data_IF_985050167855
#
_entry.id   IF_985050167855
#
_cell.length_a   1.000
_cell.length_b   1.000
_cell.length_c   1.000
_cell.angle_alpha   90.00
_cell.angle_beta   90.00
_cell.angle_gamma   90.00
#
_symmetry.space_group_name_H-M   'P 1'
#
loop_
_entity.id
_entity.type
_entity.pdbx_description
1 polymer ?
#
# COMPACT_ATOMS: atom_id res chain seq x y z
N UNK A 1 -32.78 0.30 5.05
CA UNK A 1 -31.42 1.06 4.57
C UNK A 1 -30.57 -0.27 4.75
N UNK A 2 -31.25 -1.17 4.52
CA UNK A 2 -30.49 -2.53 4.43
C UNK A 2 -30.55 -3.04 2.66
N UNK A 3 -31.23 -2.82 2.06
CA UNK A 3 -31.18 -2.84 0.74
C UNK A 3 -30.26 -3.55 -0.14
N UNK A 4 -28.85 -2.58 -0.28
CA UNK A 4 -27.59 -2.40 -0.52
C UNK A 4 -26.91 -3.63 -0.55
N UNK A 5 -27.60 -4.93 0.42
CA UNK A 5 -26.66 -5.93 0.10
C UNK A 5 -27.95 -7.33 -0.40
N UNK A 6 -29.01 -6.63 -0.81
CA UNK A 6 -29.97 -8.04 -1.68
C UNK A 6 -29.76 -8.24 -3.05
N UNK A 7 -28.99 -7.36 -3.66
CA UNK A 7 -28.50 -8.00 -4.48
C UNK A 7 -26.88 -7.50 -4.98
N UNK A 8 -26.13 -8.17 -3.91
CA UNK A 8 -24.57 -7.67 -3.66
C UNK A 8 -23.86 -8.38 -4.98
N UNK A 9 -24.13 -9.27 -5.76
CA UNK A 9 -23.49 -10.08 -6.93
C UNK A 9 -24.30 -9.20 -8.42
N UNK A 10 -25.39 -8.84 -8.39
CA UNK A 10 -26.08 -8.54 -9.28
C UNK A 10 -24.68 -7.80 -10.16
N UNK A 11 -24.88 -7.82 -11.76
CA UNK A 11 -24.20 -7.43 -12.69
C UNK A 11 -22.65 -7.84 -12.51
N UNK A 12 -22.33 -8.98 -11.54
CA UNK A 12 -20.29 -9.52 -11.42
C UNK A 12 -20.03 -10.22 -12.48
N UNK A 13 -19.02 -9.51 -13.23
CA UNK A 13 -18.73 -10.37 -14.06
C UNK A 13 -17.70 -11.65 -13.78
N UNK A 14 -18.00 -13.27 -13.69
CA UNK A 14 -17.54 -14.04 -13.46
C UNK A 14 -16.05 -14.65 -14.13
N UNK A 15 -16.04 -13.66 -15.53
CA UNK A 15 -14.83 -14.15 -16.70
C UNK A 15 -13.93 -14.14 -15.69
N UNK A 16 -13.14 -15.70 -15.82
CA UNK A 16 -11.53 -15.85 -15.17
C UNK A 16 -10.78 -14.85 -15.35
N UNK A 17 -10.86 -13.65 -16.95
CA UNK A 17 -10.03 -12.50 -16.71
C UNK A 17 -10.11 -11.99 -15.68
N UNK A 18 -11.36 -10.98 -15.74
CA UNK A 18 -12.19 -10.53 -14.89
C UNK A 18 -11.61 -10.35 -13.51
N UNK A 19 -11.88 -12.12 -12.91
CA UNK A 19 -11.43 -12.39 -11.37
C UNK A 19 -9.92 -12.27 -11.05
N UNK A 20 -9.04 -12.45 -12.17
CA UNK A 20 -7.55 -12.24 -12.00
C UNK A 20 -7.50 -11.21 -11.88
N UNK A 21 -7.70 -10.35 -12.65
CA UNK A 21 -7.57 -8.39 -12.70
C UNK A 21 -7.92 -8.24 -11.21
N UNK A 22 -8.90 -8.51 -10.43
CA UNK A 22 -9.25 -7.91 -9.18
C UNK A 22 -8.97 -8.62 -8.19
N UNK A 23 -8.13 -9.85 -8.42
CA UNK A 23 -7.32 -10.56 -7.40
C UNK A 23 -5.93 -9.56 -7.85
N UNK A 24 -5.79 -9.29 -8.30
CA UNK A 24 -4.18 -8.19 -9.27
C UNK A 24 -4.39 -7.12 -8.49
N UNK A 25 -5.27 -6.51 -8.56
CA UNK A 25 -5.61 -4.97 -7.41
C UNK A 25 -5.65 -5.44 -6.32
N UNK A 26 -6.42 -6.57 -5.72
CA UNK A 26 -6.19 -6.44 -4.68
C UNK A 26 -4.86 -7.15 -3.71
N UNK A 27 -4.39 -7.91 -4.32
CA UNK A 27 -2.78 -8.16 -4.44
C UNK A 27 -1.94 -7.07 -4.25
N UNK A 28 -1.88 -6.25 -4.90
CA UNK A 28 -1.65 -4.77 -5.03
C UNK A 28 -1.50 -3.78 -3.51
N UNK A 29 -2.73 -3.94 -3.08
CA UNK A 29 -2.85 -3.06 -1.62
C UNK A 29 -2.30 -4.23 -0.66
N UNK A 30 -2.36 -4.73 -0.90
CA UNK A 30 -0.97 -5.90 0.22
C UNK A 30 -0.05 -6.12 0.02
N UNK A 31 0.87 -5.14 -1.34
CA UNK A 31 2.15 -5.07 -1.56
C UNK A 31 2.90 -4.02 -0.42
N UNK A 32 3.78 -4.96 -0.13
CA UNK A 32 4.68 -4.51 1.00
C UNK A 32 5.46 -4.96 2.05
N UNK A 33 4.95 -6.50 2.47
CA UNK A 33 5.36 -7.33 3.08
C UNK A 33 7.33 -7.85 2.44
N UNK A 34 7.77 -7.21 1.41
CA UNK A 34 8.99 -7.12 1.09
C UNK A 34 9.91 -6.27 1.99
N UNK A 35 9.36 -5.40 2.27
CA UNK A 35 10.28 -4.19 2.27
C UNK A 35 10.67 -4.79 4.56
N UNK A 36 9.91 -5.40 4.66
CA UNK A 36 10.44 -6.41 6.22
C UNK A 36 11.65 -6.94 5.99
N UNK A 37 11.83 -7.59 4.81
CA UNK A 37 13.09 -8.69 4.76
C UNK A 37 14.06 -7.58 4.51
N UNK A 38 14.52 -6.30 4.07
CA UNK A 38 15.45 -5.12 4.12
C UNK A 38 15.70 -5.08 5.20
N UNK A 39 14.54 -4.99 6.51
CA UNK A 39 14.63 -4.00 7.43
C UNK A 39 15.35 -5.49 8.80
N UNK A 40 15.40 -6.81 7.96
CA UNK A 40 16.00 -7.77 8.95
C UNK A 40 17.08 -7.66 9.62
N UNK A 41 18.16 -6.86 9.01
CA UNK A 41 19.57 -6.55 9.89
C UNK A 41 19.21 -5.39 11.27
N UNK A 42 18.23 -4.60 10.78
CA UNK A 42 18.02 -3.86 11.91
C UNK A 42 17.32 -4.41 13.34
N UNK A 43 17.12 -5.78 13.13
CA UNK A 43 15.80 -6.60 14.09
C UNK A 43 16.69 -7.42 15.01
N UNK A 44 16.29 -7.25 16.48
CA UNK A 44 17.32 -7.68 17.41
C UNK A 44 17.19 -9.01 17.14
N UNK A 45 15.85 -10.11 17.00
CA UNK A 45 16.45 -11.37 16.81
C UNK A 45 14.96 -11.81 15.73
N UNK A 46 16.02 -11.79 14.20
CA UNK A 46 15.22 -11.48 13.01
C UNK A 46 14.71 -12.75 12.87
N UNK A 47 15.51 -13.94 13.29
CA UNK A 47 14.64 -15.19 13.19
C UNK A 47 13.30 -15.96 13.62
N UNK A 48 13.07 -15.08 14.86
CA UNK A 48 12.00 -15.05 16.06
C UNK A 48 10.79 -13.97 15.09
N UNK A 49 11.53 -12.83 15.30
CA UNK A 49 10.45 -11.82 15.01
C UNK A 49 9.71 -11.21 14.08
N UNK A 50 10.61 -11.90 12.47
CA UNK A 50 10.41 -11.50 11.34
C UNK A 50 9.16 -12.51 11.20
N UNK A 51 9.05 -13.51 11.28
CA UNK A 51 7.82 -14.63 11.10
C UNK A 51 6.49 -13.76 11.69
N UNK A 52 6.41 -13.17 12.78
CA UNK A 52 5.80 -13.08 14.03
C UNK A 52 4.87 -11.57 13.11
N UNK A 53 5.88 -11.03 13.03
CA UNK A 53 5.35 -9.35 12.48
C UNK A 53 5.06 -9.66 11.02
N UNK A 54 5.32 -10.45 10.04
CA UNK A 54 4.37 -11.00 8.97
C UNK A 54 2.89 -11.46 9.09
N UNK A 55 3.24 -12.29 9.83
CA UNK A 55 1.91 -12.95 10.18
C UNK A 55 0.84 -11.60 10.95
N UNK A 56 1.18 -10.92 11.92
CA UNK A 56 0.56 -10.14 12.76
C UNK A 56 -0.21 -8.70 11.57
N UNK A 57 0.98 -8.21 10.88
CA UNK A 57 0.70 -7.00 9.71
C UNK A 57 -0.48 -7.66 9.02
N UNK A 58 0.01 -8.90 7.90
CA UNK A 58 -1.07 -9.55 7.39
C UNK A 58 -2.66 -9.96 7.92
N UNK A 59 -2.88 -10.39 9.06
CA UNK A 59 -4.30 -10.28 9.88
C UNK A 59 -5.05 -9.11 10.16
N UNK A 60 -3.78 -7.83 10.83
CA UNK A 60 -4.08 -6.66 11.22
C UNK A 60 -4.98 -6.12 9.53
N UNK A 61 -4.22 -6.16 8.37
CA UNK A 61 -4.37 -5.13 7.72
C UNK A 61 -5.73 -6.05 6.41
N UNK A 62 -5.33 -7.32 6.83
CA UNK A 62 -6.93 -7.99 6.20
C UNK A 62 -8.41 -6.66 7.05
N UNK A 63 -8.31 -6.94 8.91
CA UNK A 63 -9.53 -7.04 9.51
C UNK A 63 -9.72 -5.37 8.90
N UNK A 64 -8.51 -4.19 9.07
CA UNK A 64 -8.74 -3.14 8.44
C UNK A 64 -9.42 -2.63 7.07
N UNK A 65 -8.86 -3.84 6.23
CA UNK A 65 -9.56 -3.71 5.05
C UNK A 65 -10.78 -4.04 4.85
N UNK A 66 -11.42 -5.10 5.46
CA UNK A 66 -12.53 -6.01 5.86
C UNK A 66 -13.35 -4.77 6.46
N UNK A 67 -13.48 -3.98 7.24
CA UNK A 67 -14.06 -3.07 8.05
C UNK A 67 -14.30 -1.64 7.52
N UNK A 68 -12.84 -1.17 6.43
CA UNK A 68 -12.97 -0.14 5.51
C UNK A 68 -13.91 -0.55 4.15
N UNK A 69 -13.66 -1.65 3.77
CA UNK A 69 -14.94 -2.20 2.78
C UNK A 69 -16.42 -1.84 3.16
N UNK A 70 -16.34 -2.76 4.36
CA UNK A 70 -18.04 -2.47 4.74
C UNK A 70 -18.15 -0.83 5.14
N UNK A 71 -17.96 -0.30 5.68
CA UNK A 71 -17.97 1.21 5.68
C UNK A 71 -18.63 1.44 4.71
N UNK A 72 -17.09 1.41 3.39
CA UNK A 72 -17.92 2.41 2.10
C UNK A 72 -19.12 1.31 1.67
N UNK A 73 -19.13 -0.17 1.29
CA UNK A 73 -20.83 -0.22 1.32
C UNK A 73 -21.75 0.04 2.11
N UNK A 74 -21.69 0.29 2.99
CA UNK A 74 -22.92 1.07 4.14
C UNK A 74 -23.24 2.22 3.73
N UNK A 75 -22.56 3.29 3.27
CA UNK A 75 -22.96 4.47 2.77
C UNK A 75 -22.53 5.22 1.18
N UNK A 76 -22.35 4.07 0.63
CA UNK A 76 -22.43 4.42 -1.11
C UNK A 76 -22.90 3.17 -1.77
N UNK A 77 -23.29 3.96 -2.93
CA UNK A 77 -24.13 2.95 -4.13
C UNK A 77 -22.67 2.48 -4.42
N UNK A 78 -23.07 1.40 -5.19
CA UNK A 78 -22.31 0.39 -5.81
C UNK A 78 -21.30 1.42 -7.10
N UNK A 79 -22.69 2.17 -8.02
CA UNK A 79 -22.03 3.12 -8.82
C UNK A 79 -21.52 4.23 -8.70
N UNK A 80 -21.75 4.82 -7.38
CA UNK A 80 -20.90 5.89 -7.28
C UNK A 80 -19.70 5.48 -6.55
N UNK A 81 -19.04 4.05 -6.43
CA UNK A 81 -18.01 3.41 -6.22
C UNK A 81 -16.89 3.40 -7.22
N UNK A 82 -17.71 3.03 -8.64
CA UNK A 82 -17.33 2.52 -9.85
C UNK A 82 -17.13 4.07 -10.36
N UNK A 83 -17.58 4.73 -10.03
CA UNK A 83 -17.40 6.14 -10.69
C UNK A 83 -16.32 7.21 -10.01
N UNK A 84 -16.31 7.45 -8.75
CA UNK A 84 -15.44 8.04 -8.33
C UNK A 84 -14.07 7.43 -8.36
N UNK A 85 -12.92 8.60 -8.74
CA UNK A 85 -11.73 8.19 -9.29
C UNK A 85 -11.26 8.09 -7.57
N UNK A 86 -11.63 8.61 -6.71
CA UNK A 86 -11.33 8.79 -4.93
C UNK A 86 -12.54 8.33 -4.24
N UNK A 87 -12.83 6.94 -3.97
CA UNK A 87 -13.71 6.59 -2.92
C UNK A 87 -13.78 6.91 -1.67
N UNK A 88 -12.54 7.24 -0.95
CA UNK A 88 -12.08 7.74 0.39
C UNK A 88 -12.80 8.95 0.62
N UNK A 89 -12.48 10.09 -0.50
CA UNK A 89 -12.62 11.44 -0.65
C UNK A 89 -14.70 11.76 -0.70
N UNK A 90 -15.06 10.85 -1.38
CA UNK A 90 -16.82 10.54 -1.88
C UNK A 90 -17.36 10.19 -0.55
N UNK A 91 -16.20 9.09 -0.05
CA UNK A 91 -17.26 9.24 1.43
C UNK A 91 -17.26 9.88 2.51
N UNK A 92 -15.97 10.80 2.82
CA UNK A 92 -15.96 11.88 3.53
C UNK A 92 -16.85 13.23 3.41
N UNK A 93 -16.84 13.14 1.89
CA UNK A 93 -17.71 14.37 1.64
C UNK A 93 -19.34 14.26 1.79
N UNK A 94 -19.82 12.96 2.10
CA UNK A 94 -21.15 12.12 2.74
C UNK A 94 -20.99 11.94 3.88
N UNK A 95 -20.03 12.06 4.49
CA UNK A 95 -19.83 11.77 6.72
C UNK A 95 -19.82 12.83 7.29
N UNK A 96 -18.35 13.60 6.63
CA UNK A 96 -17.97 14.91 7.71
C UNK A 96 -18.73 15.96 6.66
N UNK A 97 -19.51 15.65 5.65
CA UNK A 97 -19.88 17.27 5.27
C UNK A 97 -19.03 18.43 4.66
N UNK A 98 -18.61 19.61 5.97
CA UNK A 98 -18.11 20.37 5.59
C UNK A 98 -16.19 20.45 5.64
N UNK A 99 -16.49 19.00 6.50
CA UNK A 99 -14.77 18.87 6.99
C UNK A 99 -14.65 17.97 6.17
N UNK A 100 -14.58 17.93 4.95
CA UNK A 100 -14.48 16.63 4.06
C UNK A 100 -12.93 16.75 4.09
N UNK A 101 -12.63 17.91 3.52
CA UNK A 101 -11.22 18.30 3.54
C UNK A 101 -9.84 17.79 4.21
N UNK A 102 -10.30 17.13 5.54
CA UNK A 102 -9.17 16.24 6.58
C UNK A 102 -8.72 14.87 5.72
N UNK A 103 -9.74 14.44 5.07
CA UNK A 103 -9.87 12.97 4.89
C UNK A 103 -8.29 12.74 3.59
N UNK A 104 -8.79 13.73 2.66
CA UNK A 104 -7.57 13.99 1.71
C UNK A 104 -5.71 14.25 2.13
N UNK A 105 -6.32 15.18 3.34
CA UNK A 105 -4.72 15.39 3.51
C UNK A 105 -4.15 14.31 4.28
N UNK A 106 -4.83 13.09 5.60
CA UNK A 106 -4.86 11.98 6.02
C UNK A 106 -4.28 11.35 5.25
N UNK A 107 -4.67 11.12 3.65
CA UNK A 107 -4.56 10.14 2.33
C UNK A 107 -3.37 10.79 2.17
N UNK A 108 -3.17 11.67 2.03
CA UNK A 108 -1.79 12.49 1.35
C UNK A 108 -0.74 12.11 2.04
N UNK A 109 -0.73 12.11 3.17
CA UNK A 109 0.52 11.92 3.95
C UNK A 109 0.54 10.75 4.37
N UNK A 110 -0.11 9.71 4.56
CA UNK A 110 -0.11 8.30 4.30
C UNK A 110 0.71 8.03 3.10
N UNK A 111 0.43 8.57 2.23
CA UNK A 111 0.63 8.28 0.63
C UNK A 111 2.18 8.75 0.38
N UNK A 112 3.18 9.98 1.03
CA UNK A 112 3.89 10.77 1.47
C UNK A 112 4.96 9.66 2.08
N UNK A 113 4.67 9.11 2.95
CA UNK A 113 4.82 8.23 3.98
C UNK A 113 5.63 7.16 3.27
N UNK A 114 4.71 6.18 2.54
CA UNK A 114 4.77 5.23 1.79
C UNK A 114 5.92 5.59 0.72
N UNK A 115 5.31 6.36 0.14
CA UNK A 115 6.86 6.67 -0.99
C UNK A 115 8.30 6.97 -0.73
N UNK A 116 8.27 7.85 1.00
CA UNK A 116 9.61 7.95 1.55
C UNK A 116 10.11 6.60 2.11
N UNK A 117 9.31 6.00 2.53
CA UNK A 117 9.69 4.25 2.92
C UNK A 117 10.23 3.56 2.10
N UNK A 118 9.50 3.36 0.54
CA UNK A 118 10.17 2.49 -0.38
C UNK A 118 11.10 3.55 -0.85
N UNK A 119 11.42 4.43 -0.67
CA UNK A 119 12.77 5.21 -1.61
C UNK A 119 13.59 4.93 -0.49
N UNK A 120 13.80 4.56 0.55
CA UNK A 120 15.13 3.94 1.54
C UNK A 120 15.17 2.92 1.47
N UNK A 121 14.30 2.35 1.50
CA UNK A 121 14.20 0.52 0.88
C UNK A 121 14.95 0.32 -0.43
N UNK A 122 14.47 1.07 -1.43
CA UNK A 122 15.06 0.64 -2.75
C UNK A 122 16.45 1.15 -3.12
N UNK A 123 16.42 2.55 -2.75
CA UNK A 123 18.31 2.72 -2.25
C UNK A 123 19.25 1.47 -1.56
N UNK A 124 18.92 1.20 -0.46
CA UNK A 124 19.79 -0.11 0.02
C UNK A 124 19.91 -1.61 -0.71
N UNK A 125 18.92 -1.51 -1.58
CA UNK A 125 19.02 -2.65 -2.82
C UNK A 125 19.20 -2.54 -3.43
N UNK A 126 19.69 -1.40 -4.17
CA UNK A 126 20.36 -1.19 -5.45
C UNK A 126 22.01 -0.66 -4.66
N UNK A 127 22.25 0.17 -3.92
CA UNK A 127 23.74 -0.43 -2.78
C UNK A 127 24.37 -1.67 -2.85
N UNK A 128 23.43 -2.55 -2.25
CA UNK A 128 24.31 -3.80 -2.58
C UNK A 128 23.89 -4.71 -3.47
N UNK A 129 23.48 -4.20 -4.48
CA UNK A 129 23.08 -5.01 -5.46
C UNK A 129 24.36 -4.50 -6.53
N UNK A 130 24.51 -3.13 -6.14
CA UNK A 130 26.39 -2.97 -6.59
C UNK A 130 27.47 -3.59 -6.43
N UNK A 131 27.61 -3.54 -5.53
CA UNK A 131 28.43 -4.26 -4.81
C UNK A 131 28.78 -5.42 -4.90
N UNK A 132 27.48 -5.90 -5.19
CA UNK A 132 27.49 -7.67 -5.49
C UNK A 132 28.04 -7.72 -7.40
N UNK A 133 28.04 -6.28 -8.04
CA UNK A 133 28.22 -6.71 -9.20
C UNK A 133 27.15 -7.12 -10.00
N UNK A 134 25.78 -6.64 -10.24
CA UNK A 134 25.06 -6.74 -10.51
C UNK A 134 24.19 -6.20 -11.41
N UNK A 135 24.64 -4.75 -10.86
CA UNK A 135 24.27 -3.74 -11.42
C UNK A 135 25.72 -2.64 -11.54
N UNK A 136 25.75 -1.49 -12.55
CA UNK A 136 26.85 -0.39 -12.90
C UNK A 136 27.39 -0.05 -11.22
N UNK A 137 28.43 0.16 -10.86
CA UNK A 137 29.36 0.44 -9.91
C UNK A 137 28.63 2.12 -9.56
N UNK A 138 28.09 2.97 -10.65
CA UNK A 138 27.50 4.26 -10.40
C UNK A 138 26.53 4.31 -9.05
N UNK A 139 26.06 3.47 -9.10
CA UNK A 139 24.87 3.28 -8.22
C UNK A 139 25.45 3.04 -6.44
N UNK A 140 26.75 2.18 -6.30
CA UNK A 140 27.22 2.41 -5.25
C UNK A 140 27.97 3.37 -4.41
N UNK A 141 28.07 4.75 -5.18
CA UNK A 141 28.53 6.34 -5.04
C UNK A 141 27.37 6.86 -3.75
N UNK A 142 28.37 7.21 -2.52
CA UNK A 142 27.50 8.18 -1.28
C UNK A 142 28.15 9.28 -1.64
N UNK A 143 27.31 10.21 -1.54
CA UNK A 143 27.95 11.66 -1.19
C UNK A 143 28.52 11.52 0.06
N UNK A 144 29.47 12.65 -0.48
CA UNK A 144 30.94 12.53 1.12
C UNK A 144 30.17 12.78 1.73
N UNK A 145 29.47 14.18 2.15
CA UNK A 145 29.05 14.98 3.26
C UNK A 145 28.06 14.82 3.84
N UNK A 146 26.93 13.90 3.40
CA UNK A 146 25.58 13.53 3.68
C UNK A 146 25.45 11.73 4.22
N UNK A 147 26.58 11.23 3.26
CA UNK A 147 26.29 9.75 3.29
C UNK A 147 25.20 9.28 2.16
N UNK A 148 24.61 10.33 1.85
CA UNK A 148 23.28 10.04 0.91
C UNK A 148 23.57 9.07 -0.48
N UNK A 149 22.74 7.64 -1.08
CA UNK A 149 23.49 7.15 -1.92
C UNK A 149 22.45 8.16 -3.17
N UNK A 150 22.58 9.32 -3.52
CA UNK A 150 22.11 10.44 -4.75
C UNK A 150 21.87 9.30 -6.05
N UNK A 151 23.11 9.00 -6.64
CA UNK A 151 22.29 8.06 -8.00
C UNK A 151 21.68 6.92 -7.98
N UNK A 152 21.53 6.18 -6.78
CA UNK A 152 20.81 5.07 -6.56
C UNK A 152 19.12 5.54 -5.97
N UNK A 153 18.98 6.70 -5.75
CA UNK A 153 17.56 7.49 -5.43
C UNK A 153 16.86 8.04 -6.93
N UNK A 154 18.27 8.55 -7.47
CA UNK A 154 17.69 8.87 -8.89
C UNK A 154 17.03 8.28 -10.29
N UNK A 155 17.62 6.63 -9.67
CA UNK A 155 17.63 5.89 -11.10
C UNK A 155 16.23 4.90 -10.52
#
# INVERSE_FOLDING_TARGET
RTETYQDSFEGSNWNPGSLTVAFYTGLFAYSGWNYLNSMIEEMKNARRDLPIAIIISCVMITAVYTIANVAYASVLSVHEILESSAVAVTFAKKVYGPAWFIMPIFVAFSTFGGVNGTIMTTSRIYFVASQENQMPKLLSFLHVDRLTPIPAVIF
#
